data_IF_634063808155
#
_entry.id   IF_634063808155
#
_cell.length_a   1.000
_cell.length_b   1.000
_cell.length_c   1.000
_cell.angle_alpha   90.00
_cell.angle_beta   90.00
_cell.angle_gamma   90.00
#
_symmetry.space_group_name_H-M   'P 1'
#
loop_
_entity.id
_entity.type
_entity.pdbx_description
1 polymer ?
#
# COMPACT_ATOMS: atom_id res chain seq x y z
N UNK A 1 64.57 -0.14 57.60
CA UNK A 1 63.49 0.34 56.94
C UNK A 1 63.73 -0.47 55.54
N UNK A 2 62.99 -0.86 54.94
CA UNK A 2 62.30 -1.04 53.51
C UNK A 2 61.38 -2.00 53.40
N UNK A 3 60.29 -1.99 53.44
CA UNK A 3 58.90 -3.23 52.94
C UNK A 3 58.97 -2.99 51.48
N UNK A 4 58.47 -4.79 51.38
CA UNK A 4 58.18 -4.90 49.89
C UNK A 4 57.01 -4.64 49.58
N UNK A 5 56.50 -3.98 48.42
CA UNK A 5 55.03 -4.15 47.89
C UNK A 5 54.94 -4.79 46.61
N UNK A 6 54.07 -5.75 46.77
CA UNK A 6 53.73 -6.60 45.79
C UNK A 6 52.39 -6.07 44.84
N UNK A 7 52.93 -6.00 43.25
CA UNK A 7 51.69 -5.26 42.79
C UNK A 7 50.95 -6.58 41.82
N UNK A 8 49.83 -6.62 42.60
CA UNK A 8 48.44 -7.88 41.93
C UNK A 8 48.32 -7.27 40.76
N UNK A 9 48.75 -7.99 39.34
CA UNK A 9 47.75 -8.07 38.24
C UNK A 9 45.64 -8.06 38.49
N UNK A 10 45.07 -7.47 37.39
CA UNK A 10 44.26 -7.41 38.01
C UNK A 10 43.59 -7.90 36.41
N UNK A 11 43.31 -9.14 36.52
CA UNK A 11 42.73 -9.79 34.43
C UNK A 11 41.05 -9.52 34.62
N UNK A 12 41.01 -8.36 33.66
CA UNK A 12 39.66 -8.29 33.53
C UNK A 12 39.10 -8.95 32.47
N UNK A 13 38.15 -10.06 32.62
CA UNK A 13 37.16 -10.87 32.03
C UNK A 13 36.35 -9.72 31.43
N UNK A 14 36.58 -9.93 29.55
CA UNK A 14 35.93 -9.15 28.90
C UNK A 14 34.66 -10.48 28.31
N UNK A 15 33.79 -10.48 28.66
CA UNK A 15 32.40 -11.34 28.65
C UNK A 15 31.62 -10.79 27.57
N UNK A 16 32.55 -11.33 25.76
CA UNK A 16 31.58 -11.32 24.37
C UNK A 16 30.24 -12.14 25.02
N UNK A 17 29.55 -10.49 25.39
CA UNK A 17 27.57 -11.20 25.27
C UNK A 17 27.95 -11.58 23.31
N UNK A 18 27.31 -12.22 23.08
CA UNK A 18 27.37 -13.08 21.54
C UNK A 18 25.83 -12.35 21.67
N UNK A 19 25.32 -12.15 19.82
CA UNK A 19 23.92 -11.60 19.68
C UNK A 19 23.39 -13.01 19.76
N UNK A 20 22.34 -12.50 21.06
CA UNK A 20 21.09 -13.74 20.89
C UNK A 20 20.50 -14.03 19.98
N UNK A 21 20.01 -15.39 19.95
CA UNK A 21 18.77 -15.53 18.82
C UNK A 21 18.27 -14.27 18.72
N UNK A 22 17.63 -13.83 17.67
CA UNK A 22 16.76 -12.59 17.12
C UNK A 22 15.20 -13.33 17.70
N UNK A 23 14.59 -12.64 18.73
CA UNK A 23 12.96 -13.21 18.70
C UNK A 23 12.88 -13.26 17.48
N UNK A 24 12.38 -14.64 16.72
CA UNK A 24 11.53 -14.88 15.88
C UNK A 24 10.14 -13.77 16.41
N UNK A 25 9.65 -13.07 14.97
CA UNK A 25 8.67 -11.96 15.26
C UNK A 25 7.57 -13.07 14.95
N UNK A 26 6.60 -13.52 16.17
CA UNK A 26 5.38 -14.21 16.17
C UNK A 26 4.07 -13.21 15.48
N UNK A 27 3.25 -13.73 14.80
CA UNK A 27 2.20 -13.39 14.43
C UNK A 27 1.13 -13.91 15.44
N UNK A 28 0.20 -12.87 16.29
CA UNK A 28 -0.78 -12.97 17.49
C UNK A 28 -1.31 -14.22 16.64
N UNK A 29 -1.69 -15.31 17.52
CA UNK A 29 -2.57 -16.42 16.80
C UNK A 29 -4.38 -15.58 16.84
N UNK A 30 -4.85 -15.92 15.79
CA UNK A 30 -5.01 -16.80 15.11
C UNK A 30 -4.01 -16.88 13.93
N UNK A 31 -3.30 -16.08 13.48
CA UNK A 31 -3.05 -15.11 12.46
C UNK A 31 -1.42 -16.65 12.40
N UNK A 32 -0.64 -16.79 11.45
CA UNK A 32 0.82 -16.99 10.87
C UNK A 32 1.50 -16.22 9.70
N UNK A 33 2.30 -16.44 9.82
CA UNK A 33 3.45 -15.85 9.67
C UNK A 33 3.51 -16.16 7.44
N UNK A 34 3.44 -15.64 7.23
CA UNK A 34 3.54 -16.05 4.93
C UNK A 34 4.36 -15.47 4.44
N UNK A 35 5.64 -15.87 4.04
CA UNK A 35 6.72 -15.72 3.35
C UNK A 35 6.41 -15.43 1.57
N UNK A 36 6.60 -14.65 1.01
CA UNK A 36 6.03 -14.31 -0.31
C UNK A 36 7.11 -14.45 -1.41
N UNK A 37 6.87 -14.47 -2.52
CA UNK A 37 8.52 -14.82 -3.72
C UNK A 37 9.65 -13.56 -3.43
N UNK A 38 9.00 -12.75 -3.10
CA UNK A 38 9.99 -11.18 -2.92
C UNK A 38 10.34 -11.40 -1.76
N UNK A 39 10.25 -12.55 -0.65
CA UNK A 39 11.21 -12.52 0.73
C UNK A 39 10.41 -11.68 1.79
N UNK A 40 9.28 -10.86 1.33
CA UNK A 40 8.12 -10.23 2.11
C UNK A 40 7.25 -11.09 2.85
N UNK A 41 7.38 -10.55 4.25
CA UNK A 41 6.51 -11.65 5.58
C UNK A 41 5.39 -10.87 6.18
N UNK A 42 3.94 -11.53 5.94
CA UNK A 42 3.32 -11.19 6.23
C UNK A 42 2.24 -11.80 7.25
N UNK A 43 2.19 -11.21 8.41
CA UNK A 43 1.00 -11.92 9.59
C UNK A 43 -0.76 -12.06 8.99
N UNK A 44 -1.25 -13.45 8.45
CA UNK A 44 -2.45 -13.72 7.43
C UNK A 44 -3.19 -14.76 8.88
N UNK A 45 -4.52 -14.65 9.02
CA UNK A 45 -5.75 -15.75 8.92
C UNK A 45 -5.57 -16.39 8.09
N UNK A 46 -5.38 -17.79 8.36
CA UNK A 46 -5.54 -18.85 7.39
C UNK A 46 -6.94 -18.80 6.97
N UNK A 47 -8.07 -18.56 7.40
CA UNK A 47 -9.44 -18.63 6.99
C UNK A 47 -9.42 -17.61 5.30
N UNK A 48 -8.64 -16.67 5.52
CA UNK A 48 -8.83 -16.16 4.20
C UNK A 48 -8.01 -16.90 3.25
N UNK A 49 -6.97 -17.53 2.60
CA UNK A 49 -6.04 -18.23 2.16
C UNK A 49 -6.93 -19.15 1.08
N UNK A 50 -8.25 -19.37 0.83
CA UNK A 50 -8.65 -19.90 -0.81
C UNK A 50 -9.38 -18.58 -1.06
N UNK A 51 -9.79 -17.22 -0.48
CA UNK A 51 -10.46 -15.82 -0.63
C UNK A 51 -9.03 -15.31 -1.31
N UNK A 52 -7.71 -15.11 -0.80
CA UNK A 52 -6.60 -15.12 -1.61
C UNK A 52 -5.91 -15.60 -3.15
N UNK A 53 -6.23 -17.12 -2.81
CA UNK A 53 -6.04 -18.16 -3.86
C UNK A 53 -6.86 -17.67 -5.18
N UNK A 54 -7.96 -17.44 -5.48
CA UNK A 54 -9.06 -17.31 -5.76
C UNK A 54 -8.99 -15.56 -6.56
N UNK A 55 -8.73 -14.82 -5.72
CA UNK A 55 -8.01 -13.21 -6.51
C UNK A 55 -7.22 -13.48 -6.77
N UNK A 56 -6.15 -13.67 -6.45
CA UNK A 56 -4.69 -13.77 -7.40
C UNK A 56 -4.93 -14.89 -8.60
N UNK A 57 -5.40 -15.56 -8.22
CA UNK A 57 -5.89 -16.56 -10.06
C UNK A 57 -6.63 -15.57 -10.86
N UNK A 58 -7.51 -15.16 -10.57
CA UNK A 58 -8.54 -14.01 -11.33
C UNK A 58 -8.13 -13.05 -11.58
N UNK A 59 -7.01 -12.31 -10.58
CA UNK A 59 -6.24 -11.22 -11.25
C UNK A 59 -5.39 -11.08 -12.15
N UNK A 60 -4.52 -12.49 -12.26
CA UNK A 60 -3.56 -12.51 -13.22
C UNK A 60 -3.76 -13.22 -14.30
N UNK A 61 -5.14 -14.04 -14.22
CA UNK A 61 -5.75 -13.97 -15.93
C UNK A 61 -6.64 -12.98 -16.12
N UNK A 62 -6.81 -11.97 -15.62
CA UNK A 62 -7.66 -11.30 -16.16
C UNK A 62 -6.08 -10.07 -16.71
N UNK A 63 -5.31 -9.48 -16.19
CA UNK A 63 -4.07 -9.08 -16.49
C UNK A 63 -3.16 -9.72 -17.99
N UNK A 64 -3.44 -10.69 -18.02
CA UNK A 64 -2.69 -11.78 -18.94
C UNK A 64 -3.66 -11.86 -20.18
N UNK A 65 -4.78 -11.76 -19.96
CA UNK A 65 -5.75 -11.48 -20.76
C UNK A 65 -5.45 -10.12 -21.54
N UNK A 66 -5.53 -9.05 -20.37
CA UNK A 66 -5.33 -7.66 -21.10
C UNK A 66 -3.74 -7.90 -22.13
N UNK A 67 -2.70 -8.36 -21.64
CA UNK A 67 -1.81 -8.53 -22.91
C UNK A 67 -1.75 -8.84 -23.82
N UNK A 68 -2.62 -10.37 -23.83
CA UNK A 68 -2.99 -10.70 -24.95
C UNK A 68 -3.11 -10.34 -25.79
N UNK A 69 -4.46 -9.65 -25.40
CA UNK A 69 -5.07 -8.20 -26.26
C UNK A 69 -4.48 -7.20 -26.54
N UNK A 70 -3.16 -7.01 -26.55
CA UNK A 70 -2.45 -5.96 -26.97
C UNK A 70 -2.37 -4.98 -26.25
N UNK A 71 -2.70 -4.55 -24.57
CA UNK A 71 -2.80 -3.77 -23.73
C UNK A 71 -1.66 -3.47 -22.86
N UNK A 72 -1.24 -2.57 -22.50
CA UNK A 72 -0.48 -2.18 -21.60
C UNK A 72 -1.56 -2.20 -20.28
N UNK A 73 -0.61 -2.79 -19.09
CA UNK A 73 -1.30 -3.33 -17.86
C UNK A 73 -0.29 -2.22 -16.71
N UNK A 74 -1.32 -1.51 -16.02
CA UNK A 74 -1.26 -0.72 -15.19
C UNK A 74 -1.96 -1.01 -13.73
N UNK A 75 -1.09 -1.37 -13.23
CA UNK A 75 -0.95 -1.03 -11.88
C UNK A 75 -2.04 0.15 -11.26
N UNK A 76 -2.75 0.36 -10.43
CA UNK A 76 -3.38 1.79 -9.82
C UNK A 76 -3.17 1.20 -8.12
N UNK A 77 -2.55 2.20 -7.62
CA UNK A 77 -2.32 1.87 -6.00
C UNK A 77 -3.32 3.33 -5.82
N UNK A 78 -4.36 3.21 -5.07
CA UNK A 78 -5.15 3.99 -4.42
C UNK A 78 -5.53 3.94 -2.58
N UNK A 79 -4.90 4.68 -1.73
CA UNK A 79 -5.53 4.36 -0.36
C UNK A 79 -6.97 4.24 -0.13
N UNK A 80 -7.42 2.91 0.02
CA UNK A 80 -8.85 2.88 0.18
C UNK A 80 -9.18 3.08 1.49
N UNK A 81 -8.49 2.45 2.61
CA UNK A 81 -8.69 2.80 4.18
C UNK A 81 -9.04 4.08 4.41
N UNK A 82 -10.04 4.20 5.54
CA UNK A 82 -10.53 5.23 5.89
C UNK A 82 -9.48 5.88 7.51
N UNK A 83 -8.64 5.43 7.49
CA UNK A 83 -7.56 5.68 8.75
C UNK A 83 -7.14 7.32 8.45
N UNK A 84 -7.21 8.13 9.89
CA UNK A 84 -6.76 9.54 9.54
C UNK A 84 -8.22 10.18 9.45
N UNK A 85 -8.94 10.04 9.02
CA UNK A 85 -10.44 10.71 8.89
C UNK A 85 -10.96 10.56 7.54
N UNK A 86 -10.55 9.91 6.39
CA UNK A 86 -11.13 9.13 5.11
C UNK A 86 -12.16 8.22 5.31
N UNK A 87 -13.24 8.26 4.08
CA UNK A 87 -14.28 7.67 4.42
C UNK A 87 -13.92 6.44 2.98
N UNK A 88 -14.18 5.04 3.84
CA UNK A 88 -14.06 3.88 2.96
C UNK A 88 -14.55 4.25 1.50
N UNK A 89 -15.92 4.39 1.31
CA UNK A 89 -17.33 4.41 -0.10
C UNK A 89 -16.24 5.43 -0.56
N UNK A 90 -16.12 7.29 -0.26
CA UNK A 90 -15.61 8.02 -1.03
C UNK A 90 -13.98 7.72 -1.77
N UNK A 91 -13.10 6.80 -0.57
CA UNK A 91 -11.85 6.77 -1.25
C UNK A 91 -12.20 5.31 -2.54
N UNK A 92 -13.02 4.60 -2.44
CA UNK A 92 -13.16 3.51 -3.43
C UNK A 92 -14.18 4.47 -4.92
N UNK A 93 -14.86 5.40 -4.53
CA UNK A 93 -14.93 6.04 -5.87
C UNK A 93 -14.15 7.29 -6.13
N UNK A 94 -13.12 7.42 -5.44
CA UNK A 94 -11.58 8.14 -5.75
C UNK A 94 -10.92 7.44 -6.50
N UNK A 95 -10.57 5.84 -6.49
CA UNK A 95 -9.91 4.90 -7.07
C UNK A 95 -10.29 4.93 -8.66
N UNK A 96 -11.94 4.70 -8.16
CA UNK A 96 -12.96 4.42 -9.90
C UNK A 96 -12.76 6.12 -10.44
N UNK A 97 -12.53 7.03 -9.75
CA UNK A 97 -12.37 8.26 -10.78
C UNK A 97 -10.50 8.33 -11.39
N UNK A 98 -10.04 7.60 -10.42
CA UNK A 98 -8.57 8.03 -10.97
C UNK A 98 -8.41 6.84 -12.30
N UNK A 99 -9.03 5.74 -12.07
CA UNK A 99 -9.02 4.79 -13.15
C UNK A 99 -9.55 5.17 -14.44
N UNK A 100 -10.57 5.84 -14.14
CA UNK A 100 -11.67 6.77 -15.27
C UNK A 100 -10.25 7.78 -16.30
N UNK A 101 -9.52 8.56 -15.16
CA UNK A 101 -8.82 9.32 -15.71
C UNK A 101 -7.42 8.65 -16.59
N UNK A 102 -7.01 7.16 -15.74
CA UNK A 102 -5.83 6.97 -16.44
C UNK A 102 -6.59 6.11 -17.70
N UNK A 103 -7.27 5.18 -17.70
CA UNK A 103 -8.30 5.27 -19.40
C UNK A 103 -8.56 5.73 -19.93
N UNK A 104 -9.00 7.64 -19.97
CA UNK A 104 -8.58 8.63 -20.55
C UNK A 104 -7.50 9.14 -21.38
N UNK A 105 -6.30 8.82 -20.24
CA UNK A 105 -4.71 9.26 -21.01
C UNK A 105 -4.20 8.55 -21.48
N UNK A 106 -4.58 7.53 -21.20
CA UNK A 106 -3.71 6.05 -22.37
C UNK A 106 -4.77 5.41 -23.18
N UNK A 107 -6.30 6.36 -23.32
CA UNK A 107 -6.90 5.53 -24.19
C UNK A 107 -6.97 3.61 -24.06
N UNK A 108 -8.08 3.30 -24.84
CA UNK A 108 -7.82 1.69 -25.16
C UNK A 108 -6.51 0.75 -25.17
N UNK A 109 -5.32 1.63 -25.66
CA UNK A 109 -4.48 0.70 -25.57
C UNK A 109 -4.15 0.57 -24.04
N UNK A 110 -4.72 0.44 -22.91
CA UNK A 110 -4.16 0.03 -21.86
C UNK A 110 -5.42 -0.41 -20.43
N UNK A 111 -5.43 -1.07 -20.33
CA UNK A 111 -5.91 -1.84 -19.08
C UNK A 111 -5.36 -1.51 -17.86
N UNK A 112 -6.50 -0.71 -16.73
CA UNK A 112 -6.00 -0.53 -15.56
C UNK A 112 -6.40 -1.58 -14.23
N UNK A 113 -5.68 -1.98 -13.47
CA UNK A 113 -5.73 -3.12 -12.00
C UNK A 113 -6.38 -2.35 -11.29
N UNK A 114 -7.68 -1.49 -10.75
CA UNK A 114 -8.05 -0.86 -9.48
C UNK A 114 -8.39 -1.84 -8.15
N UNK A 115 -7.28 -2.08 -7.45
CA UNK A 115 -7.38 -2.30 -6.30
C UNK A 115 -9.14 -2.01 -5.38
N UNK A 116 -9.03 -1.38 -5.51
CA UNK A 116 -10.50 -0.35 -4.95
C UNK A 116 -11.64 -1.36 -5.51
N UNK A 117 -11.66 -1.68 -7.01
CA UNK A 117 -12.34 -2.95 -6.98
C UNK A 117 -12.41 -4.10 -7.10
N UNK A 118 -11.31 -4.27 -6.18
CA UNK A 118 -11.46 -6.23 -6.10
C UNK A 118 -11.32 -6.05 -4.34
N UNK A 119 -11.96 -6.07 -3.20
CA UNK A 119 -12.09 -5.94 -1.87
C UNK A 119 -11.94 -7.55 -1.85
N UNK A 120 -11.25 -7.74 -0.78
CA UNK A 120 -11.53 -9.20 -0.51
C UNK A 120 -12.87 -9.42 0.52
N UNK A 121 -13.65 -10.19 0.35
CA UNK A 121 -14.74 -10.67 1.16
C UNK A 121 -14.56 -10.71 2.87
N UNK A 122 -15.58 -10.81 3.26
CA UNK A 122 -15.22 -11.23 4.79
C UNK A 122 -15.45 -12.68 4.68
N UNK A 123 -15.04 -13.78 5.53
CA UNK A 123 -15.22 -14.58 5.72
C UNK A 123 -15.95 -15.16 7.43
N UNK A 124 -17.76 -15.71 7.00
CA UNK A 124 -18.59 -15.31 8.28
C UNK A 124 -18.43 -14.36 8.97
N UNK A 125 -18.13 -13.96 10.43
CA UNK A 125 -17.96 -13.11 10.97
C UNK A 125 -16.42 -12.05 11.02
N UNK A 126 -15.36 -12.65 9.99
CA UNK A 126 -14.71 -11.89 10.16
C UNK A 126 -14.56 -11.02 8.54
N UNK A 127 -13.74 -10.44 8.91
CA UNK A 127 -12.98 -9.22 7.93
C UNK A 127 -11.44 -9.83 8.10
N UNK A 128 -10.85 -9.58 6.00
CA UNK A 128 -9.61 -9.53 6.06
C UNK A 128 -8.60 -8.67 6.85
N UNK A 129 -7.72 -8.35 6.65
CA UNK A 129 -6.69 -7.82 7.42
C UNK A 129 -5.66 -7.39 6.23
N UNK A 130 -4.96 -6.43 6.43
CA UNK A 130 -4.17 -5.79 5.65
C UNK A 130 -2.83 -6.61 5.33
N UNK A 131 -2.31 -7.88 5.96
CA UNK A 131 -1.35 -8.70 6.13
C UNK A 131 -1.99 -9.86 5.10
N UNK A 132 -3.62 -10.54 4.95
CA UNK A 132 -4.29 -11.13 3.94
C UNK A 132 -4.28 -10.49 2.45
N UNK A 133 -4.30 -9.00 2.48
CA UNK A 133 -4.60 -8.17 1.54
C UNK A 133 -3.13 -8.05 0.59
N UNK A 134 -2.04 -7.82 1.76
CA UNK A 134 -0.71 -7.32 0.88
C UNK A 134 -0.40 -9.09 0.20
N UNK A 135 -0.07 -10.07 1.14
CA UNK A 135 0.33 -11.64 0.40
C UNK A 135 -0.62 -12.01 -0.63
N UNK A 136 -1.80 -11.68 -1.01
CA UNK A 136 -2.96 -11.36 -2.29
C UNK A 136 -2.22 -10.51 -3.54
N UNK A 137 -2.08 -9.24 -2.89
CA UNK A 137 -1.09 -8.05 -3.86
C UNK A 137 -0.03 -9.03 -3.80
N UNK A 138 1.12 -8.92 -3.32
CA UNK A 138 2.53 -9.75 -3.56
C UNK A 138 2.46 -10.55 -4.34
N UNK A 139 1.59 -11.64 -4.54
CA UNK A 139 1.03 -13.06 -5.40
C UNK A 139 0.82 -12.53 -6.77
N UNK A 140 0.09 -11.00 -7.47
CA UNK A 140 -1.08 -10.88 -7.94
C UNK A 140 0.44 -9.64 -8.54
N UNK A 141 0.85 -9.12 -7.94
CA UNK A 141 2.02 -8.22 -8.42
C UNK A 141 3.31 -8.62 -9.42
N UNK A 142 3.62 -9.70 -8.35
CA UNK A 142 5.05 -10.27 -8.41
C UNK A 142 4.84 -11.26 -9.50
N UNK A 143 4.00 -12.21 -9.27
CA UNK A 143 3.69 -13.33 -10.19
C UNK A 143 4.52 -14.45 -9.58
N UNK A 144 4.74 -15.45 -10.04
CA UNK A 144 5.30 -16.83 -9.73
C UNK A 144 6.69 -16.51 -9.66
N UNK A 145 7.50 -16.13 -10.37
CA UNK A 145 9.33 -16.00 -10.51
C UNK A 145 9.23 -14.41 -9.69
N UNK A 146 8.51 -13.67 -8.91
CA UNK A 146 8.67 -12.18 -8.58
C UNK A 146 9.04 -11.26 -9.43
N UNK A 147 9.59 -11.59 -10.58
CA UNK A 147 9.70 -10.63 -11.81
C UNK A 147 8.42 -9.72 -12.17
N UNK A 148 6.96 -9.84 -11.78
CA UNK A 148 6.02 -8.74 -12.01
C UNK A 148 5.51 -8.51 -13.93
N UNK A 149 6.15 -9.77 -14.60
CA UNK A 149 5.81 -9.73 -15.72
C UNK A 149 4.93 -9.36 -16.15
N UNK A 150 3.74 -9.27 -15.75
CA UNK A 150 2.21 -9.56 -16.35
C UNK A 150 1.67 -7.67 -16.43
N UNK A 151 3.10 -6.14 -15.54
CA UNK A 151 2.91 -5.26 -15.78
C UNK A 151 3.64 -4.15 -15.96
N UNK A 152 3.39 -3.27 -17.05
CA UNK A 152 4.31 -2.56 -17.44
C UNK A 152 4.31 -0.93 -16.56
N UNK A 153 3.27 -0.76 -15.87
CA UNK A 153 3.74 0.15 -14.73
C UNK A 153 2.65 0.34 -13.94
N UNK A 154 3.56 1.25 -12.68
CA UNK A 154 2.61 0.69 -11.28
C UNK A 154 2.48 2.55 -11.63
N UNK A 155 1.07 3.25 -10.98
CA UNK A 155 0.76 4.59 -10.60
C UNK A 155 0.01 4.75 -9.10
N UNK A 156 0.67 5.49 -8.16
CA UNK A 156 0.60 5.58 -7.08
C UNK A 156 -0.77 6.74 -6.86
N UNK A 157 -1.47 6.60 -6.69
CA UNK A 157 -1.86 8.32 -6.22
C UNK A 157 -1.68 8.90 -5.19
N UNK A 158 -1.45 10.35 -5.31
CA UNK A 158 -1.06 11.65 -4.92
C UNK A 158 -2.26 12.45 -4.14
N UNK A 159 -2.02 13.20 -3.93
CA UNK A 159 -2.58 14.49 -3.26
C UNK A 159 -3.50 14.83 -4.29
N UNK A 160 -2.81 15.19 -5.42
CA UNK A 160 -3.43 15.69 -6.51
C UNK A 160 -4.74 14.85 -7.52
N UNK A 161 -4.48 13.43 -7.31
CA UNK A 161 -5.41 12.66 -7.99
C UNK A 161 -6.32 12.13 -7.06
N UNK A 162 -6.18 12.26 -5.59
CA UNK A 162 -7.57 12.74 -4.98
C UNK A 162 -8.10 13.85 -4.95
N UNK A 163 -7.61 14.78 -4.82
CA UNK A 163 -8.52 16.04 -5.05
C UNK A 163 -9.38 15.95 -6.25
N UNK A 164 -8.58 15.80 -7.16
CA UNK A 164 -9.31 15.82 -8.67
C UNK A 164 -10.60 15.28 -8.86
N UNK A 165 -10.96 14.26 -7.59
CA UNK A 165 -12.36 13.84 -7.69
C UNK A 165 -13.21 14.49 -7.09
N UNK A 166 -13.20 15.24 -6.27
CA UNK A 166 -13.48 16.78 -5.35
C UNK A 166 -14.21 18.09 -6.23
N UNK A 167 -12.95 18.11 -7.46
CA UNK A 167 -13.34 19.34 -8.21
C UNK A 167 -12.13 20.56 -7.86
N UNK A 168 -11.60 20.07 -6.27
CA UNK A 168 -10.87 21.07 -5.60
C UNK A 168 -9.62 21.56 -5.95
N UNK A 169 -9.34 22.52 -6.72
CA UNK A 169 -7.95 23.14 -7.16
C UNK A 169 -7.85 24.48 -7.16
N UNK A 170 -6.56 25.15 -6.66
CA UNK A 170 -6.33 26.52 -6.57
C UNK A 170 -6.19 26.46 -5.16
N UNK A 171 -6.76 28.09 -4.61
CA UNK A 171 -6.92 28.41 -3.33
C UNK A 171 -8.04 27.96 -2.79
N UNK A 172 -8.23 28.11 -1.33
CA UNK A 172 -8.95 27.35 -0.60
C UNK A 172 -9.38 25.57 -1.12
N UNK A 173 -8.46 24.67 -0.70
CA UNK A 173 -8.62 23.70 -0.56
C UNK A 173 -10.10 22.78 0.25
N UNK A 174 -9.68 23.57 1.19
CA UNK A 174 -10.37 23.22 2.86
C UNK A 174 -12.04 23.96 3.03
N UNK A 175 -12.31 25.09 1.79
CA UNK A 175 -13.44 25.58 1.90
C UNK A 175 -14.31 24.68 1.03
N UNK A 176 -13.25 24.37 -0.17
CA UNK A 176 -14.13 23.29 -1.34
C UNK A 176 -14.45 22.25 -0.63
N UNK A 177 -13.45 21.19 -0.20
CA UNK A 177 -14.04 20.18 0.44
C UNK A 177 -14.94 20.15 1.47
N UNK A 178 -14.88 21.43 2.19
CA UNK A 178 -16.20 21.89 3.21
C UNK A 178 -17.90 21.88 2.82
N UNK A 179 -17.75 22.26 1.34
CA UNK A 179 -18.95 22.27 0.29
C UNK A 179 -19.10 21.20 -0.11
N UNK A 180 -18.39 20.86 -0.55
CA UNK A 180 -18.33 19.15 -1.07
C UNK A 180 -19.01 18.23 0.04
N UNK A 181 -18.71 18.33 1.38
CA UNK A 181 -19.19 17.33 2.46
C UNK A 181 -20.77 18.14 3.05
N UNK A 182 -20.65 19.10 2.84
CA UNK A 182 -21.68 19.76 2.93
C UNK A 182 -22.88 19.30 1.68
N UNK A 183 -22.65 19.25 0.47
CA UNK A 183 -23.75 18.94 -0.52
C UNK A 183 -23.88 17.94 -0.45
N UNK A 184 -23.36 16.80 -0.45
CA UNK A 184 -23.23 15.56 -0.37
C UNK A 184 -24.15 14.72 0.78
N UNK A 185 -23.84 15.53 2.34
CA UNK A 185 -24.28 15.12 3.81
C UNK A 185 -25.80 14.96 3.64
N UNK A 186 -26.48 15.69 2.58
CA UNK A 186 -27.97 15.85 2.35
C UNK A 186 -28.47 14.38 2.09
N UNK A 187 -27.77 13.80 1.56
CA UNK A 187 -28.52 12.61 1.13
C UNK A 187 -27.74 11.38 1.13
N UNK A 188 -26.70 11.33 2.18
CA UNK A 188 -25.56 10.24 3.15
C UNK A 188 -25.38 10.82 4.38
N UNK A 189 -26.08 9.53 5.16
CA UNK A 189 -26.18 10.00 6.33
C UNK A 189 -24.92 9.79 7.43
N UNK A 190 -24.23 8.87 6.62
CA UNK A 190 -22.32 8.99 6.92
C UNK A 190 -21.72 10.20 7.02
N UNK A 191 -22.03 11.00 5.67
CA UNK A 191 -21.04 11.69 5.71
C UNK A 191 -22.04 13.26 6.20
N UNK A 192 -23.46 12.76 6.50
CA UNK A 192 -24.23 13.95 7.56
C UNK A 192 -23.29 14.07 9.09
N UNK A 193 -23.45 12.34 9.40
CA UNK A 193 -22.58 12.59 10.91
C UNK A 193 -20.99 13.65 10.90
N UNK A 194 -20.36 13.33 9.83
CA UNK A 194 -19.08 13.59 9.79
C UNK A 194 -19.22 15.20 9.60
N UNK A 195 -20.07 16.17 8.58
CA UNK A 195 -20.14 17.23 8.66
C UNK A 195 -20.81 17.38 10.00
N UNK A 196 -21.39 17.31 10.31
CA UNK A 196 -22.48 18.18 11.74
C UNK A 196 -21.56 17.88 12.85
N UNK A 197 -20.26 17.06 13.29
CA UNK A 197 -19.53 16.41 14.23
C UNK A 197 -18.08 17.49 14.21
N UNK A 198 -17.51 18.06 14.74
CA UNK A 198 -16.55 19.52 14.18
C UNK A 198 -15.12 18.52 14.14
N UNK A 199 -14.87 17.53 15.14
CA UNK A 199 -13.66 17.04 15.10
C UNK A 199 -13.99 15.62 13.85
N UNK A 200 -14.63 15.68 13.33
CA UNK A 200 -14.48 14.27 12.43
C UNK A 200 -14.88 14.92 10.93
N UNK A 201 -15.49 16.57 10.62
CA UNK A 201 -15.36 17.71 9.87
C UNK A 201 -13.65 17.87 9.54
N UNK A 202 -13.21 18.11 10.79
CA UNK A 202 -11.75 18.53 10.82
C UNK A 202 -10.82 17.45 10.41
N UNK A 203 -11.01 16.21 10.97
CA UNK A 203 -10.37 14.90 10.11
C UNK A 203 -10.52 14.83 9.19
N UNK A 204 -12.25 14.80 8.72
CA UNK A 204 -12.34 14.92 6.61
C UNK A 204 -11.49 15.77 6.02
N UNK A 205 -11.21 17.05 6.65
CA UNK A 205 -10.74 18.10 5.59
C UNK A 205 -9.09 17.69 5.80
N UNK A 206 -8.44 17.56 6.84
CA UNK A 206 -6.89 17.37 6.73
C UNK A 206 -6.43 16.33 6.12
N UNK A 207 -8.00 15.42 6.00
CA UNK A 207 -7.30 13.87 5.45
C UNK A 207 -7.03 14.34 3.82
N UNK A 208 -8.42 14.85 3.13
CA UNK A 208 -8.53 14.77 1.77
C UNK A 208 -8.19 16.10 0.91
N UNK A 209 -7.31 17.11 2.33
CA UNK A 209 -6.59 18.06 1.87
C UNK A 209 -5.00 17.71 2.00
N UNK A 210 -4.44 17.14 2.78
CA UNK A 210 -3.39 17.00 2.99
C UNK A 210 -2.81 15.01 3.07
N UNK A 211 -3.22 13.90 3.60
CA UNK A 211 -2.83 13.03 3.91
C UNK A 211 -3.43 12.06 3.32
N UNK A 212 -4.69 12.61 2.26
CA UNK A 212 -5.19 11.46 1.08
C UNK A 212 -4.08 10.79 -0.01
N UNK A 213 -3.73 9.63 0.25
CA UNK A 213 -2.02 9.55 -1.23
C UNK A 213 -2.10 8.12 -0.53
N UNK A 214 -0.67 7.96 -1.25
CA UNK A 214 -0.12 6.97 -1.49
C UNK A 214 1.18 6.78 -0.16
N UNK A 215 1.48 7.63 0.38
CA UNK A 215 2.19 8.44 1.24
C UNK A 215 1.80 7.84 2.52
N UNK A 216 0.48 8.11 3.01
CA UNK A 216 -0.01 7.89 3.89
C UNK A 216 -0.89 6.67 4.46
N UNK A 217 -0.26 5.34 3.63
CA UNK A 217 -1.27 4.24 3.52
C UNK A 217 0.15 3.62 3.53
N UNK A 218 -0.26 2.27 4.62
CA UNK A 218 -0.15 1.10 5.02
C UNK A 218 0.19 0.18 3.83
N UNK A 219 -0.75 0.05 3.17
CA UNK A 219 -0.75 -0.82 1.76
C UNK A 219 -0.51 -0.20 0.83
N UNK A 220 -0.23 0.80 0.37
CA UNK A 220 0.19 1.36 -0.55
C UNK A 220 2.22 1.90 -0.19
N UNK A 221 2.33 1.50 1.15
CA UNK A 221 3.48 1.73 1.42
C UNK A 221 4.15 0.52 0.86
N UNK A 222 3.51 -1.49 1.74
CA UNK A 222 4.15 -2.33 1.10
C UNK A 222 4.09 -2.37 -0.88
N UNK A 223 3.03 -2.09 -1.48
CA UNK A 223 2.72 -2.07 -2.74
C UNK A 223 3.88 -1.41 -3.35
N UNK A 224 4.21 -0.02 -2.84
CA UNK A 224 5.56 0.94 -3.70
C UNK A 224 6.55 -0.43 -3.24
N UNK A 225 7.12 -1.05 -2.07
CA UNK A 225 8.25 -1.97 -1.52
C UNK A 225 7.53 -3.21 -2.54
N UNK A 226 6.85 -3.60 -3.22
CA UNK A 226 6.66 -4.65 -3.70
C UNK A 226 7.33 -4.16 -5.47
N UNK A 227 6.80 -3.17 -5.42
CA UNK A 227 7.46 -2.71 -6.97
C UNK A 227 9.31 -2.65 -7.46
N UNK A 228 9.38 -2.15 -5.91
CA UNK A 228 11.14 -1.59 -5.91
C UNK A 228 11.85 -3.33 -5.90
N UNK A 229 11.49 -4.15 -4.98
CA UNK A 229 11.49 -5.68 -4.83
C UNK A 229 11.65 -6.69 -6.49
N UNK A 230 10.34 -6.24 -7.03
CA UNK A 230 10.21 -6.72 -8.19
C UNK A 230 11.52 -6.03 -9.71
N UNK A 231 11.40 -4.81 -9.70
CA UNK A 231 12.52 -4.03 -9.92
C UNK A 231 14.02 -4.36 -10.22
N UNK A 232 14.49 -4.63 -8.76
CA UNK A 232 15.71 -5.35 -8.21
C UNK A 232 15.91 -6.67 -8.85
N UNK A 233 14.88 -7.29 -9.49
CA UNK A 233 15.18 -8.76 -10.27
C UNK A 233 14.90 -8.69 -11.50
N UNK A 234 14.73 -7.35 -12.17
CA UNK A 234 14.74 -7.30 -13.56
C UNK A 234 16.22 -6.15 -14.46
N UNK A 235 16.03 -6.77 -15.34
CA UNK A 235 17.60 -6.02 -15.99
C UNK A 235 16.92 -3.96 -16.28
N UNK A 236 17.67 -3.67 -16.03
CA UNK A 236 17.98 -2.02 -16.71
C UNK A 236 17.51 -1.88 -18.30
N UNK A 237 15.85 -1.19 -18.07
CA UNK A 237 15.65 -1.45 -19.30
C UNK A 237 14.20 -2.06 -19.47
N UNK A 238 13.93 -2.88 -18.51
CA UNK A 238 13.01 -3.63 -18.29
C UNK A 238 12.17 -3.55 -17.59
N UNK A 239 12.41 -2.34 -16.19
CA UNK A 239 11.89 -2.41 -15.24
C UNK A 239 10.50 -1.69 -15.14
N UNK A 240 9.46 -2.13 -14.20
CA UNK A 240 8.14 -1.61 -14.26
C UNK A 240 8.10 -0.05 -13.98
N UNK A 241 7.91 0.99 -14.77
CA UNK A 241 7.91 2.37 -14.55
C UNK A 241 6.57 2.60 -13.24
N UNK A 242 7.55 3.13 -12.37
CA UNK A 242 6.59 3.75 -11.14
C UNK A 242 6.17 5.38 -11.38
N UNK A 243 5.48 5.75 -11.12
CA UNK A 243 4.32 7.13 -11.24
C UNK A 243 3.89 7.76 -9.74
N UNK A 244 4.06 8.86 -9.63
CA UNK A 244 3.62 9.00 -8.10
C UNK A 244 2.70 10.49 -8.72
N UNK A 245 1.14 10.49 -8.32
CA UNK A 245 0.64 11.84 -8.41
C UNK A 245 0.50 12.15 -10.07
N UNK A 246 0.58 11.30 -11.04
CA UNK A 246 1.19 11.17 -12.34
C UNK A 246 2.66 11.80 -12.38
N UNK A 247 2.95 12.03 -12.48
CA UNK A 247 4.66 12.13 -12.19
C UNK A 247 5.60 10.72 -12.38
N UNK A 248 6.28 10.89 -12.91
CA UNK A 248 7.12 9.89 -13.26
C UNK A 248 8.50 9.77 -11.79
N UNK A 249 7.93 8.62 -11.60
CA UNK A 249 9.08 8.33 -10.17
C UNK A 249 10.55 8.84 -11.14
N UNK A 250 11.50 9.30 -10.15
CA UNK A 250 13.11 9.28 -10.21
C UNK A 250 13.60 7.75 -10.17
N UNK A 251 14.66 7.90 -10.83
CA UNK A 251 15.30 6.63 -10.76
C UNK A 251 15.62 6.35 -9.32
N UNK A 252 16.35 6.79 -8.22
CA UNK A 252 16.43 6.76 -6.89
C UNK A 252 15.07 6.24 -6.11
N UNK A 253 13.92 7.05 -6.86
CA UNK A 253 12.74 6.35 -6.00
C UNK A 253 12.46 4.78 -6.45
N UNK A 254 12.13 5.31 -7.58
CA UNK A 254 12.46 3.41 -8.18
C UNK A 254 13.26 2.06 -7.76
N UNK A 255 13.98 2.52 -6.68
CA UNK A 255 15.33 1.83 -6.31
C UNK A 255 14.86 1.62 -5.12
N UNK A 256 14.24 2.53 -3.94
CA UNK A 256 14.01 2.89 -2.67
C UNK A 256 12.97 2.75 -1.98
N UNK A 257 13.56 1.32 -0.99
CA UNK A 257 12.21 1.32 -0.60
C UNK A 257 11.93 2.08 0.85
N UNK A 258 10.61 2.24 1.10
CA UNK A 258 10.00 2.99 1.89
C UNK A 258 9.50 2.07 3.50
N UNK A 259 9.13 2.52 4.58
CA UNK A 259 8.61 2.41 5.44
C UNK A 259 7.64 0.98 5.68
N UNK A 260 7.76 0.13 5.66
CA UNK A 260 6.84 -1.37 6.06
C UNK A 260 5.48 -0.78 6.48
N UNK A 261 4.45 -1.58 6.04
CA UNK A 261 3.06 -1.17 6.50
C UNK A 261 2.47 -2.29 7.23
N UNK A 262 2.04 -3.43 6.57
CA UNK A 262 1.97 -4.58 7.15
C UNK A 262 2.97 -5.41 7.16
N UNK A 263 4.28 -5.14 6.12
CA UNK A 263 5.38 -6.01 6.24
C UNK A 263 5.69 -6.35 7.62
N UNK A 264 6.08 -7.76 7.92
CA UNK A 264 7.00 -8.10 9.34
C UNK A 264 8.27 -7.74 8.73
N UNK A 265 9.18 -7.44 9.49
CA UNK A 265 10.39 -7.08 9.72
C UNK A 265 11.01 -7.57 11.12
#
# INVERSE_FOLDING_TARGET
MRTFGILGALVVAVLLAGPGPAAAQSCPAPRVLVDTVLGMKYCTDPAFSGAVDALTLKLRQDARAARQAGRLVIYMSTPISPRGGGVEKVNVEIAAAVKARLEKVYGGGAWILDPGAHQMPSVGAKSPGGGDYMVMFTRVLAGDDGAGRDFDMAHFTGPGDMRAFFGCSGDDITGCLGRWLAGRAAADADLKRIADNPDTRRAFLRYYAMRASAAHSAGAHDEWNIFVRINRKRTLGDQISMFFDGRAASPAEMETEISPGYEVR
#
